data_IF_246380776763
#
_entry.id   IF_246380776763
#
_cell.length_a   1.000
_cell.length_b   1.000
_cell.length_c   1.000
_cell.angle_alpha   90.00
_cell.angle_beta   90.00
_cell.angle_gamma   90.00
#
_symmetry.space_group_name_H-M   'P 1'
#
loop_
_entity.id
_entity.type
_entity.pdbx_description
1 polymer ?
#
# COMPACT_ATOMS: atom_id res chain seq x y z
N UNK A 1 8.71 -5.49 -9.05
CA UNK A 1 7.83 -5.67 -7.70
C UNK A 1 7.82 -6.65 -7.05
N UNK A 2 8.73 -7.41 -6.79
CA UNK A 2 9.36 -8.21 -5.18
C UNK A 2 9.19 -7.37 -4.72
N UNK A 3 10.28 -6.12 -4.36
CA UNK A 3 10.68 -4.85 -3.52
C UNK A 3 9.70 -4.72 -2.72
N UNK A 4 8.45 -3.92 -3.66
CA UNK A 4 7.55 -3.00 -3.44
C UNK A 4 6.47 -4.17 -2.40
N UNK A 5 6.23 -5.02 -2.63
CA UNK A 5 5.43 -6.41 -2.22
C UNK A 5 6.28 -6.56 -1.36
N UNK A 6 7.68 -6.83 -0.83
CA UNK A 6 8.20 -7.29 0.59
C UNK A 6 8.20 -5.62 1.61
N UNK A 7 8.19 -4.66 1.04
CA UNK A 7 8.21 -3.52 1.58
C UNK A 7 6.13 -3.56 2.13
N UNK A 8 5.76 -4.19 1.72
CA UNK A 8 3.99 -3.94 1.63
C UNK A 8 4.19 -4.96 3.22
N UNK A 9 4.32 -5.78 3.09
CA UNK A 9 3.76 -7.00 3.80
C UNK A 9 4.97 -7.57 5.03
N UNK A 10 6.24 -7.00 4.87
CA UNK A 10 7.21 -7.15 5.88
C UNK A 10 7.36 -6.12 6.68
N UNK A 11 7.21 -4.58 5.91
CA UNK A 11 8.07 -3.42 6.79
C UNK A 11 6.46 -2.65 7.65
N UNK A 12 5.81 -2.02 6.35
CA UNK A 12 4.30 -1.02 6.57
C UNK A 12 3.41 -0.88 5.25
N UNK A 13 1.98 -1.39 5.35
CA UNK A 13 1.09 -0.93 4.23
C UNK A 13 0.70 0.18 4.47
N UNK A 14 1.24 1.40 5.42
CA UNK A 14 1.08 2.32 4.79
C UNK A 14 2.49 3.53 5.47
N UNK A 15 3.48 3.18 4.35
CA UNK A 15 4.35 3.62 4.46
C UNK A 15 4.36 5.08 5.13
N UNK A 16 5.26 5.75 5.63
CA UNK A 16 5.21 7.35 5.93
C UNK A 16 6.28 8.01 4.24
N UNK A 17 6.72 9.34 3.78
CA UNK A 17 6.90 9.49 2.84
C UNK A 17 8.31 9.85 2.88
N UNK A 18 8.90 9.55 3.77
CA UNK A 18 10.59 9.12 4.33
C UNK A 18 10.48 7.57 3.63
N UNK A 19 10.09 6.79 4.46
CA UNK A 19 10.07 4.79 3.89
C UNK A 19 9.63 5.50 1.90
N UNK A 20 8.71 5.84 1.94
CA UNK A 20 8.06 6.15 0.31
C UNK A 20 9.30 6.04 -0.53
N UNK A 21 10.49 7.33 0.08
CA UNK A 21 11.13 7.69 -1.13
C UNK A 21 12.79 7.00 -0.93
N UNK A 22 12.78 6.21 -0.07
CA UNK A 22 13.36 5.04 -0.47
C UNK A 22 13.25 3.33 -0.93
N UNK A 23 11.36 3.57 -0.99
CA UNK A 23 11.49 1.98 -1.65
C UNK A 23 11.32 2.36 -3.20
N UNK A 24 11.11 3.66 -3.22
CA UNK A 24 11.21 4.60 -4.82
C UNK A 24 11.99 4.45 -5.63
N UNK A 25 13.19 4.79 -4.63
CA UNK A 25 14.62 4.51 -5.26
C UNK A 25 15.37 3.25 -5.37
N UNK A 26 15.17 2.47 -4.68
CA UNK A 26 15.02 1.29 -4.47
C UNK A 26 14.69 0.14 -5.79
N UNK A 27 13.66 0.86 -5.85
CA UNK A 27 12.79 0.52 -7.30
C UNK A 27 13.26 1.10 -8.54
N UNK A 28 13.70 2.04 -8.59
CA UNK A 28 13.36 2.83 -9.26
C UNK A 28 12.69 3.52 -9.81
N UNK A 29 11.56 3.70 -9.51
CA UNK A 29 10.28 4.01 -9.85
C UNK A 29 10.66 6.14 -9.02
N UNK A 30 9.63 6.11 -9.15
CA UNK A 30 8.83 7.26 -8.68
C UNK A 30 8.10 7.49 -7.34
N UNK A 31 8.03 8.43 -6.66
CA UNK A 31 7.27 8.37 -5.25
C UNK A 31 5.70 8.12 -5.35
N UNK A 32 5.38 9.04 -6.92
CA UNK A 32 3.78 9.30 -6.96
C UNK A 32 3.67 7.43 -7.28
N UNK A 33 4.47 6.71 -8.22
CA UNK A 33 4.39 5.68 -8.48
C UNK A 33 4.14 4.48 -7.70
N UNK A 34 5.00 4.61 -6.61
CA UNK A 34 5.00 3.56 -5.72
C UNK A 34 3.77 4.25 -4.58
N UNK A 35 3.45 5.01 -4.46
CA UNK A 35 2.68 5.27 -3.33
C UNK A 35 1.32 4.90 -4.04
N UNK A 36 1.28 5.25 -5.70
CA UNK A 36 0.31 4.73 -6.55
C UNK A 36 -0.35 2.84 -6.18
N UNK A 37 0.45 2.41 -6.23
CA UNK A 37 1.21 1.00 -5.66
C UNK A 37 0.82 0.57 -5.15
N UNK A 38 1.45 1.18 -3.59
CA UNK A 38 0.47 1.01 -2.27
C UNK A 38 -0.50 1.28 -1.97
N UNK A 39 -1.33 1.88 -2.21
CA UNK A 39 -2.78 2.44 -2.30
C UNK A 39 -3.74 1.11 -2.96
N UNK A 40 -3.38 0.57 -4.18
CA UNK A 40 -4.07 -0.40 -5.33
C UNK A 40 -3.89 -1.53 -4.35
N UNK A 41 -2.69 -2.01 -3.90
CA UNK A 41 -2.35 -3.09 -3.40
C UNK A 41 -3.38 -3.50 -1.72
N UNK A 42 -3.28 -2.29 -1.26
CA UNK A 42 -4.44 -2.07 0.02
C UNK A 42 -5.44 -2.09 -0.04
N UNK A 43 -6.08 -2.16 -1.23
CA UNK A 43 -7.56 -2.38 -2.00
C UNK A 43 -7.50 -3.84 -1.73
N UNK A 44 -6.53 -4.52 -2.54
CA UNK A 44 -6.80 -6.04 -3.06
C UNK A 44 -6.55 -6.56 -1.36
N UNK A 45 -5.36 -6.44 -0.85
CA UNK A 45 -5.24 -6.76 0.70
C UNK A 45 -6.86 -6.32 1.65
N UNK A 46 -7.28 -5.46 1.89
CA UNK A 46 -8.50 -5.71 2.29
C UNK A 46 -9.12 -5.93 1.98
N UNK A 47 -9.41 -6.30 0.76
CA UNK A 47 -10.76 -7.57 -0.25
C UNK A 47 -10.51 -8.65 0.46
N UNK A 48 -9.32 -9.11 0.46
CA UNK A 48 -8.55 -10.74 1.05
C UNK A 48 -8.68 -10.71 2.08
N UNK A 49 -8.85 -9.89 2.94
CA UNK A 49 -9.36 -9.95 4.49
C UNK A 49 -10.39 -9.83 5.26
N UNK A 50 -11.59 -9.95 3.95
CA UNK A 50 -13.16 -9.78 3.96
C UNK A 50 -12.97 -8.52 5.02
N UNK A 51 -12.08 -7.57 5.00
CA UNK A 51 -12.47 -6.28 5.53
C UNK A 51 -13.01 -5.33 4.66
N UNK A 52 -14.28 -4.90 4.77
CA UNK A 52 -15.11 -3.50 4.27
C UNK A 52 -14.36 -2.47 3.86
N UNK A 53 -14.42 -2.50 2.43
CA UNK A 53 -13.42 -1.02 1.86
C UNK A 53 -13.93 0.13 2.43
N UNK A 54 -14.54 0.30 3.11
CA UNK A 54 -14.74 1.63 3.72
C UNK A 54 -15.85 1.38 4.96
N UNK A 55 -15.75 1.17 5.72
CA UNK A 55 -16.77 1.07 7.17
C UNK A 55 -17.67 2.22 7.22
N UNK A 56 -19.06 2.50 6.69
CA UNK A 56 -19.85 3.70 6.45
C UNK A 56 -21.14 3.13 5.79
N UNK A 57 -21.96 2.45 7.07
CA UNK A 57 -23.06 2.79 6.86
C UNK A 57 -24.03 2.00 8.08
N UNK A 58 -23.81 2.74 9.14
CA UNK A 58 -24.61 2.27 10.43
C UNK A 58 -25.97 2.63 10.30
N UNK A 59 -26.46 2.03 9.03
CA UNK A 59 -28.04 2.52 9.16
C UNK A 59 -29.00 1.49 8.26
N UNK A 60 -28.69 -0.30 8.84
CA UNK A 60 -29.88 -0.65 8.92
C UNK A 60 -30.95 -0.09 9.95
#
# INVERSE_FOLDING_TARGET
LEILEYNFCKVNKHPDPTTLCLIAAETGLSEEQTLKWFKQRLAEWRKSEGLPSESGSVRD
#
